data_IF_244779019861
#
_entry.id   IF_244779019861
#
_cell.length_a   1.000
_cell.length_b   1.000
_cell.length_c   1.000
_cell.angle_alpha   90.00
_cell.angle_beta   90.00
_cell.angle_gamma   90.00
#
_symmetry.space_group_name_H-M   'P 1'
#
loop_
_entity.id
_entity.type
_entity.pdbx_description
1 polymer ?
#
# COMPACT_ATOMS: atom_id res chain seq x y z
N UNK A 1 20.50 -0.81 35.22
CA UNK A 1 20.64 -1.74 34.08
C UNK A 1 20.90 -0.62 32.94
N UNK A 2 21.46 -0.86 32.12
CA UNK A 2 22.26 -0.10 31.29
C UNK A 2 21.33 1.08 30.15
N UNK A 3 21.28 2.30 30.28
CA UNK A 3 20.45 2.93 30.36
C UNK A 3 19.34 3.21 28.93
N UNK A 4 19.41 2.62 27.67
CA UNK A 4 19.04 1.98 26.86
C UNK A 4 18.01 0.87 27.45
N UNK A 5 17.92 -0.12 28.35
CA UNK A 5 16.96 -1.01 28.65
C UNK A 5 15.96 -0.70 29.73
N UNK A 6 16.38 0.57 30.46
CA UNK A 6 15.48 1.63 31.55
C UNK A 6 14.47 1.76 30.53
N UNK A 7 14.93 2.35 29.29
CA UNK A 7 13.98 3.47 28.51
C UNK A 7 13.24 2.50 27.64
N UNK A 8 13.68 1.24 27.15
CA UNK A 8 12.91 0.40 26.38
C UNK A 8 11.46 -0.42 27.43
N UNK A 9 11.88 -0.65 28.79
CA UNK A 9 11.06 -1.15 29.82
C UNK A 9 10.37 -0.49 30.30
N UNK A 10 10.59 0.63 30.12
CA UNK A 10 9.74 1.79 30.21
C UNK A 10 8.01 1.43 31.07
N UNK A 11 7.14 1.13 31.48
CA UNK A 11 6.15 0.85 32.07
C UNK A 11 5.75 -0.47 31.56
N UNK A 12 6.67 -1.47 32.03
CA UNK A 12 6.85 -3.01 31.49
C UNK A 12 6.96 -3.18 32.95
N UNK A 13 5.93 -4.78 32.95
CA UNK A 13 6.34 -5.64 34.13
C UNK A 13 7.52 -5.78 34.08
N UNK A 14 7.77 -5.62 35.53
CA UNK A 14 9.45 -6.54 35.79
C UNK A 14 9.59 -7.33 36.03
N UNK A 15 8.54 -8.76 35.93
CA UNK A 15 8.82 -9.85 35.96
C UNK A 15 8.81 -10.58 34.45
N UNK A 16 8.13 -9.86 34.08
CA UNK A 16 8.18 -10.11 32.00
C UNK A 16 9.43 -9.43 31.98
N UNK A 17 10.02 -9.06 32.38
CA UNK A 17 11.32 -7.88 31.70
C UNK A 17 12.75 -8.64 32.65
N UNK A 18 12.43 -8.98 33.68
CA UNK A 18 13.68 -10.37 34.15
C UNK A 18 13.87 -11.61 33.41
N UNK A 19 12.54 -12.10 33.17
CA UNK A 19 12.50 -13.33 32.49
C UNK A 19 13.07 -13.09 30.80
N UNK A 20 12.96 -11.74 30.31
CA UNK A 20 13.45 -11.51 29.06
C UNK A 20 14.99 -11.13 28.74
N UNK A 21 15.29 -10.78 30.16
CA UNK A 21 16.89 -10.65 29.86
C UNK A 21 17.48 -11.94 30.43
N UNK A 22 16.86 -13.00 30.82
CA UNK A 22 17.10 -14.37 31.28
C UNK A 22 17.20 -15.04 30.33
N UNK A 23 16.04 -15.61 29.38
CA UNK A 23 15.99 -15.81 27.68
C UNK A 23 17.38 -15.41 26.91
N UNK A 24 17.03 -14.48 26.73
CA UNK A 24 18.35 -13.39 25.71
C UNK A 24 19.23 -13.83 26.51
N UNK A 25 19.92 -14.04 27.21
CA UNK A 25 21.07 -14.21 28.00
C UNK A 25 21.67 -16.04 27.25
N UNK A 26 20.38 -16.66 27.79
CA UNK A 26 20.86 -17.82 27.52
C UNK A 26 20.84 -18.15 25.66
N UNK A 27 19.91 -17.79 25.37
CA UNK A 27 20.27 -17.12 23.72
C UNK A 27 20.99 -16.99 22.87
N UNK A 28 21.93 -15.72 23.87
CA UNK A 28 23.04 -15.26 23.17
C UNK A 28 24.27 -16.89 23.34
N UNK A 29 24.32 -17.44 24.45
CA UNK A 29 25.00 -18.47 24.50
C UNK A 29 24.71 -19.99 24.01
N UNK A 30 23.56 -20.24 23.73
CA UNK A 30 23.22 -21.02 22.82
C UNK A 30 21.84 -21.07 22.15
N UNK A 31 22.02 -20.53 21.10
CA UNK A 31 20.89 -19.90 19.92
C UNK A 31 20.05 -20.71 19.45
N UNK A 32 20.17 -22.25 19.47
CA UNK A 32 19.59 -23.45 18.86
C UNK A 32 18.67 -23.99 19.83
N UNK A 33 18.97 -23.77 21.17
CA UNK A 33 18.44 -24.56 22.12
C UNK A 33 17.34 -23.66 22.83
N UNK A 34 17.61 -22.39 22.61
CA UNK A 34 16.90 -21.36 23.52
C UNK A 34 15.78 -20.70 22.24
N UNK A 35 16.12 -20.74 20.74
CA UNK A 35 15.34 -19.92 19.65
C UNK A 35 13.78 -19.80 19.67
N UNK A 36 13.16 -20.57 20.35
CA UNK A 36 11.57 -20.56 20.60
C UNK A 36 11.18 -19.82 21.68
N UNK A 37 12.00 -20.38 22.63
CA UNK A 37 12.07 -19.76 23.80
C UNK A 37 11.71 -18.23 23.58
N UNK A 38 13.07 -17.55 23.21
CA UNK A 38 13.31 -16.50 23.08
C UNK A 38 12.66 -15.70 21.62
N UNK A 39 12.08 -16.18 20.85
CA UNK A 39 11.15 -16.22 19.66
C UNK A 39 9.95 -15.76 20.54
N UNK A 40 9.09 -16.89 21.51
CA UNK A 40 7.83 -16.20 22.39
C UNK A 40 7.97 -15.02 23.82
N UNK A 41 9.01 -15.11 24.05
CA UNK A 41 9.35 -14.02 25.35
C UNK A 41 9.47 -12.81 24.35
N UNK A 42 10.00 -13.05 22.73
CA UNK A 42 10.41 -11.53 22.35
C UNK A 42 8.81 -11.16 21.56
N UNK A 43 7.79 -11.66 21.42
CA UNK A 43 6.67 -11.61 21.10
C UNK A 43 6.14 -10.99 22.76
N UNK A 44 6.10 -11.59 23.47
CA UNK A 44 5.52 -11.18 24.66
C UNK A 44 5.48 -9.62 25.52
N UNK A 45 6.90 -9.52 25.30
CA UNK A 45 7.45 -8.01 25.27
C UNK A 45 6.84 -6.96 24.03
N UNK A 46 6.76 -7.26 23.23
CA UNK A 46 6.50 -6.76 21.85
C UNK A 46 5.10 -6.50 22.10
N UNK A 47 4.03 -7.23 22.35
CA UNK A 47 3.19 -7.31 22.42
C UNK A 47 2.72 -6.04 23.42
N UNK A 48 3.17 -6.19 25.10
CA UNK A 48 2.79 -5.08 26.21
C UNK A 48 3.65 -3.99 25.64
N UNK A 49 4.97 -3.61 25.07
CA UNK A 49 5.20 -2.37 24.60
C UNK A 49 4.15 -1.86 23.71
N UNK A 50 3.65 -2.16 22.71
CA UNK A 50 2.56 -1.86 21.45
C UNK A 50 1.65 -2.04 22.17
N UNK A 51 0.96 -2.36 23.18
CA UNK A 51 -0.52 -2.14 23.97
C UNK A 51 -0.18 -0.64 24.65
N UNK A 52 1.18 -0.40 25.09
CA UNK A 52 1.58 0.89 25.92
C UNK A 52 1.90 1.95 25.15
N UNK A 53 1.90 1.44 24.02
CA UNK A 53 2.49 2.52 22.89
C UNK A 53 1.86 4.00 22.22
N UNK A 54 2.87 4.76 22.36
CA UNK A 54 2.20 6.47 22.38
C UNK A 54 3.12 7.22 21.19
N UNK A 55 2.58 8.15 20.81
CA UNK A 55 3.46 9.64 20.27
C UNK A 55 4.35 9.84 21.21
N UNK A 56 4.40 9.90 22.30
CA UNK A 56 5.04 10.24 23.18
C UNK A 56 6.03 9.14 23.84
N UNK A 57 6.18 7.79 23.22
CA UNK A 57 6.75 6.91 24.17
C UNK A 57 8.74 6.96 23.81
N UNK A 58 9.05 6.50 24.60
CA UNK A 58 10.96 6.28 24.31
C UNK A 58 11.27 6.36 23.15
N UNK A 59 11.98 6.65 22.50
CA UNK A 59 12.68 5.97 20.74
C UNK A 59 13.07 4.62 21.00
N UNK A 60 13.25 4.01 22.25
CA UNK A 60 14.17 2.67 22.27
C UNK A 60 12.53 1.71 21.91
N UNK A 61 11.70 2.13 22.84
CA UNK A 61 10.64 1.45 22.44
C UNK A 61 9.86 1.35 20.77
N UNK A 62 9.95 2.46 20.45
CA UNK A 62 9.68 2.70 18.71
C UNK A 62 10.20 2.30 18.12
N UNK A 63 11.56 2.36 18.51
CA UNK A 63 12.85 1.67 17.30
C UNK A 63 12.47 -0.32 17.68
N UNK A 64 12.30 -0.57 19.18
CA UNK A 64 11.95 -2.09 19.29
C UNK A 64 10.54 -2.68 18.15
N UNK A 65 9.75 -1.70 18.20
CA UNK A 65 8.57 -1.89 17.34
C UNK A 65 8.79 -2.27 16.10
N UNK A 66 9.28 -0.75 15.45
CA UNK A 66 10.09 -0.41 14.34
C UNK A 66 10.75 -1.62 13.58
N UNK A 67 11.90 -1.85 13.90
CA UNK A 67 12.85 -2.78 13.69
C UNK A 67 13.38 -3.70 14.35
N UNK A 68 12.73 -4.34 15.13
CA UNK A 68 13.14 -5.31 16.17
C UNK A 68 14.57 -5.12 17.11
N UNK A 69 14.97 -3.92 17.50
CA UNK A 69 16.38 -3.57 17.54
C UNK A 69 16.20 -3.93 19.33
N UNK A 70 16.34 -5.17 19.95
CA UNK A 70 16.28 -5.66 21.37
C UNK A 70 17.81 -5.11 21.98
N UNK A 71 18.38 -4.91 21.71
CA UNK A 71 19.97 -4.69 21.56
C UNK A 71 20.80 -3.90 21.24
N UNK A 72 20.97 -2.80 21.30
CA UNK A 72 22.05 -2.33 20.21
C UNK A 72 23.50 -2.61 19.90
N UNK A 73 24.23 -3.50 21.03
CA UNK A 73 25.28 -3.80 20.71
C UNK A 73 25.13 -5.55 19.76
N UNK A 74 24.21 -5.74 19.41
CA UNK A 74 23.71 -6.63 18.01
C UNK A 74 24.12 -6.01 16.91
N UNK A 75 24.07 -4.42 16.71
CA UNK A 75 24.35 -4.54 15.70
C UNK A 75 25.75 -3.19 15.96
N UNK A 76 26.52 -3.41 14.28
CA UNK A 76 27.66 -2.90 14.28
C UNK A 76 27.75 -0.77 14.06
N UNK A 77 28.84 -0.38 13.70
CA UNK A 77 28.41 1.34 13.63
C UNK A 77 27.93 1.71 12.14
N UNK A 78 28.82 0.11 11.49
CA UNK A 78 28.85 0.64 9.89
C UNK A 78 26.63 -0.12 9.57
N UNK A 79 25.70 -0.82 10.27
CA UNK A 79 24.59 -1.12 10.18
C UNK A 79 24.01 -0.11 10.78
N UNK A 80 24.18 1.14 11.53
CA UNK A 80 23.18 2.07 11.91
C UNK A 80 23.36 3.01 10.76
N UNK A 81 24.47 3.16 10.15
CA UNK A 81 24.80 3.81 9.19
C UNK A 81 23.89 3.67 7.68
N UNK A 82 23.69 2.54 7.67
CA UNK A 82 23.27 1.70 6.82
C UNK A 82 21.31 1.80 7.01
N UNK A 83 21.07 1.04 8.20
CA UNK A 83 19.87 1.54 8.81
C UNK A 83 19.28 3.34 8.81
N UNK A 84 20.34 4.36 8.86
CA UNK A 84 19.78 5.87 9.17
C UNK A 84 18.37 6.26 8.96
N UNK A 85 18.09 6.04 7.55
CA UNK A 85 17.02 6.65 6.68
C UNK A 85 15.76 6.05 7.74
N UNK A 86 15.66 5.09 8.38
CA UNK A 86 14.38 4.14 9.07
C UNK A 86 14.13 4.82 10.42
N UNK A 87 15.49 5.23 10.72
CA UNK A 87 15.01 6.30 12.07
C UNK A 87 14.19 7.62 12.13
N UNK A 88 13.97 8.12 10.85
CA UNK A 88 13.10 9.22 10.51
C UNK A 88 11.91 8.41 10.38
N UNK A 89 11.05 9.67 10.92
CA UNK A 89 9.84 9.80 11.29
C UNK A 89 9.04 10.75 10.65
N UNK A 90 8.66 10.17 8.96
CA UNK A 90 8.36 11.33 7.77
C UNK A 90 6.72 10.84 7.57
N UNK A 91 5.91 11.88 8.32
CA UNK A 91 4.50 11.76 7.71
C UNK A 91 4.11 11.46 6.19
N UNK A 92 3.17 10.24 6.57
CA UNK A 92 2.67 9.40 4.94
C UNK A 92 1.50 9.08 5.30
N UNK A 93 0.40 9.20 4.38
CA UNK A 93 -0.58 8.79 4.18
C UNK A 93 -0.90 7.15 3.78
N UNK A 94 0.27 6.72 3.55
CA UNK A 94 0.19 5.76 2.44
C UNK A 94 1.27 4.75 3.18
N UNK A 95 2.60 4.93 3.78
CA UNK A 95 3.15 4.41 4.65
C UNK A 95 3.47 4.32 5.66
N UNK A 96 3.69 3.36 6.25
CA UNK A 96 3.32 3.14 8.17
C UNK A 96 4.53 2.55 8.39
N UNK A 97 5.50 2.84 9.30
CA UNK A 97 6.36 1.65 10.48
C UNK A 97 5.54 1.16 11.18
N UNK A 98 5.31 0.04 11.84
CA UNK A 98 4.49 -1.43 12.66
C UNK A 98 4.31 -0.18 14.26
N UNK A 99 4.89 0.63 14.37
CA UNK A 99 5.36 1.59 15.30
C UNK A 99 4.08 2.79 15.36
N UNK A 100 3.92 3.60 13.97
CA UNK A 100 3.16 4.85 13.68
C UNK A 100 1.83 4.23 13.46
N UNK A 101 2.16 2.63 12.59
CA UNK A 101 0.84 1.70 12.35
C UNK A 101 -0.09 1.58 13.36
N UNK A 102 0.18 1.00 14.66
CA UNK A 102 0.08 1.23 16.37
C UNK A 102 -0.85 2.84 16.32
N UNK A 103 0.48 3.43 16.54
CA UNK A 103 -0.07 4.69 16.81
C UNK A 103 -1.55 5.37 16.70
N UNK A 104 -1.13 5.13 14.85
CA UNK A 104 -2.35 6.05 14.64
C UNK A 104 -3.70 5.12 14.62
N UNK A 105 -4.04 4.10 14.77
CA UNK A 105 -5.13 2.85 15.07
C UNK A 105 -5.53 3.63 16.20
N UNK A 106 -4.83 3.65 17.29
CA UNK A 106 -5.14 4.09 18.86
C UNK A 106 -5.42 5.49 18.98
N UNK A 107 -4.83 6.30 18.09
CA UNK A 107 -5.64 7.69 17.79
C UNK A 107 -7.25 7.65 17.32
N UNK A 108 -7.84 6.43 16.63
CA UNK A 108 -9.14 6.39 16.09
C UNK A 108 -8.94 6.71 14.68
N UNK A 109 -7.80 7.20 14.05
CA UNK A 109 -7.65 7.79 12.71
C UNK A 109 -8.01 6.69 11.75
N UNK A 110 -7.25 5.30 12.55
CA UNK A 110 -7.29 4.20 11.05
C UNK A 110 -8.29 3.16 11.79
N UNK A 111 -8.88 2.27 11.27
CA UNK A 111 -9.58 1.15 11.94
C UNK A 111 -8.83 -0.23 12.13
N UNK A 112 -8.85 -0.92 13.28
CA UNK A 112 -7.86 -2.47 13.08
C UNK A 112 -8.06 -3.23 12.37
N UNK A 113 -7.67 -4.08 11.57
CA UNK A 113 -6.99 -5.04 10.84
C UNK A 113 -8.19 -5.96 11.33
N UNK A 114 -9.09 -6.73 10.15
CA UNK A 114 -9.38 -7.92 10.66
C UNK A 114 -8.98 -9.15 10.34
N UNK A 115 -9.15 -10.16 11.32
CA UNK A 115 -8.42 -11.29 11.43
C UNK A 115 -8.78 -12.33 11.16
N UNK A 116 -9.02 -13.62 10.79
CA UNK A 116 -9.94 -14.79 10.77
C UNK A 116 -9.95 -15.35 12.14
N UNK A 117 -8.59 -15.83 12.75
CA UNK A 117 -8.59 -16.26 14.12
C UNK A 117 -9.12 -15.46 15.13
N UNK A 118 -9.22 -13.92 14.93
CA UNK A 118 -9.59 -13.24 15.96
C UNK A 118 -11.16 -12.41 15.40
N UNK A 119 -11.42 -12.57 14.58
CA UNK A 119 -12.91 -12.18 14.05
C UNK A 119 -14.09 -13.14 14.83
N UNK A 120 -13.34 -14.40 15.44
CA UNK A 120 -14.08 -15.51 16.30
C UNK A 120 -14.94 -15.11 17.47
N UNK A 121 -13.63 -14.31 18.42
CA UNK A 121 -13.38 -14.05 19.91
C UNK A 121 -14.67 -12.51 20.10
N UNK A 122 -14.21 -11.77 19.06
CA UNK A 122 -14.62 -10.46 18.73
C UNK A 122 -16.32 -10.13 18.01
N UNK A 123 -17.16 -11.16 18.91
CA UNK A 123 -18.71 -10.82 18.21
C UNK A 123 -19.09 -9.69 17.89
N UNK A 124 -19.93 -9.71 16.52
CA UNK A 124 -20.43 -8.97 15.74
C UNK A 124 -20.46 -7.38 15.76
N UNK A 125 -19.45 -7.24 14.18
CA UNK A 125 -19.87 -6.24 13.27
C UNK A 125 -20.64 -4.94 13.90
N UNK A 126 -19.79 -3.77 14.98
CA UNK A 126 -19.94 -2.58 15.02
C UNK A 126 -19.26 -1.42 13.98
N UNK A 127 -20.62 -0.39 13.48
CA UNK A 127 -20.63 0.14 12.67
C UNK A 127 -18.92 0.83 13.02
N UNK A 128 -17.87 0.41 12.01
CA UNK A 128 -16.84 1.13 12.25
C UNK A 128 -16.71 2.61 11.80
N UNK A 129 -15.99 3.43 12.09
CA UNK A 129 -16.18 4.85 11.62
C UNK A 129 -15.27 4.83 10.15
N UNK A 130 -15.26 5.14 9.65
CA UNK A 130 -14.62 5.24 7.83
C UNK A 130 -13.18 6.33 8.17
N UNK A 131 -12.40 5.87 7.66
CA UNK A 131 -11.34 7.19 7.52
C UNK A 131 -11.81 7.63 6.21
N UNK A 132 -11.94 8.94 6.34
CA UNK A 132 -12.39 10.14 5.69
C UNK A 132 -11.42 11.04 4.95
N UNK A 133 -10.08 10.87 6.13
CA UNK A 133 -9.16 11.74 5.36
C UNK A 133 -8.15 11.49 4.16
N UNK A 134 -8.12 10.21 3.64
CA UNK A 134 -7.97 10.38 2.05
C UNK A 134 -8.95 10.85 0.97
N UNK A 135 -10.39 10.84 1.28
CA UNK A 135 -11.39 11.65 0.91
C UNK A 135 -11.23 12.99 0.84
N UNK A 136 -10.90 13.62 1.98
CA UNK A 136 -10.41 14.71 1.87
C UNK A 136 -9.45 15.22 1.08
N UNK A 137 -8.82 14.64 1.11
CA UNK A 137 -7.32 15.06 0.66
C UNK A 137 -7.59 14.79 -0.86
N UNK A 138 -8.42 13.47 -1.43
CA UNK A 138 -8.81 13.30 -2.73
C UNK A 138 -9.33 14.75 -3.26
N UNK A 139 -10.33 15.13 -2.34
CA UNK A 139 -11.16 16.38 -2.74
C UNK A 139 -10.78 17.83 -3.40
N UNK A 140 -9.60 17.31 -1.70
CA UNK A 140 -8.64 19.14 -1.92
C UNK A 140 -7.81 18.72 -3.42
N UNK A 141 -7.54 17.45 -3.62
CA UNK A 141 -6.45 17.49 -4.92
C UNK A 141 -7.18 17.76 -6.45
N UNK A 142 -8.43 17.22 -6.35
CA UNK A 142 -9.55 17.80 -7.29
C UNK A 142 -10.00 18.79 -7.69
N UNK A 143 -9.89 20.03 -6.43
CA UNK A 143 -10.32 21.47 -6.61
C UNK A 143 -8.54 21.94 -7.25
N UNK A 144 -7.60 21.56 -6.80
CA UNK A 144 -6.37 21.81 -7.23
C UNK A 144 -5.91 21.68 -8.00
N UNK A 145 -6.81 20.70 -8.80
CA UNK A 145 -6.65 20.45 -10.24
C UNK A 145 -7.54 20.82 -11.05
N UNK A 146 -8.65 21.40 -10.89
CA UNK A 146 -9.82 22.08 -11.25
C UNK A 146 -9.12 23.73 -11.26
N UNK A 147 -8.34 23.91 -10.28
CA UNK A 147 -7.66 25.75 -10.24
C UNK A 147 -6.91 25.84 -11.23
N UNK A 148 -5.89 24.80 -11.36
CA UNK A 148 -4.97 24.69 -12.82
C UNK A 148 -5.60 24.38 -13.91
N UNK A 149 -6.79 24.27 -14.48
CA UNK A 149 -7.22 24.15 -15.39
C UNK A 149 -8.18 25.49 -15.79
N UNK A 150 -8.17 25.95 -14.54
CA UNK A 150 -8.67 27.60 -14.44
C UNK A 150 -8.55 28.51 -14.73
N UNK A 151 -6.80 28.30 -14.40
CA UNK A 151 -6.01 29.90 -14.64
C UNK A 151 -5.16 28.91 -16.28
N UNK A 152 -5.50 27.52 -16.64
CA UNK A 152 -5.09 27.27 -17.95
C UNK A 152 -6.22 28.01 -18.87
N UNK A 153 -7.25 28.16 -18.67
CA UNK A 153 -8.55 29.05 -19.44
C UNK A 153 -8.62 30.06 -19.74
N UNK A 154 -8.25 30.58 -18.34
CA UNK A 154 -7.94 32.59 -18.46
C UNK A 154 -6.66 32.63 -19.44
N UNK A 155 -5.49 31.78 -19.47
CA UNK A 155 -4.37 32.42 -20.09
C UNK A 155 -4.86 32.12 -21.39
N UNK A 156 -5.70 30.83 -21.62
CA UNK A 156 -6.29 30.43 -23.38
C UNK A 156 -7.41 31.78 -23.71
N UNK A 157 -7.59 32.10 -23.02
CA UNK A 157 -8.95 33.56 -23.21
C UNK A 157 -8.39 34.65 -23.86
N UNK A 158 -7.07 35.00 -22.85
CA UNK A 158 -6.09 35.75 -23.11
C UNK A 158 -5.44 36.38 -24.65
N UNK A 159 -5.44 34.81 -24.85
CA UNK A 159 -5.23 34.48 -26.58
C UNK A 159 -6.33 35.32 -27.32
N UNK A 160 -7.26 35.51 -27.13
CA UNK A 160 -8.29 35.95 -28.19
C UNK A 160 -8.26 37.19 -28.61
N UNK A 161 -7.39 37.96 -28.80
CA UNK A 161 -7.46 39.03 -29.71
C UNK A 161 -7.86 39.60 -31.17
N UNK A 162 -8.16 40.94 -31.80
CA UNK A 162 -8.40 40.90 -32.82
C UNK A 162 -9.02 42.38 -32.96
N UNK A 163 -8.16 43.26 -34.16
CA UNK A 163 -9.25 44.82 -34.47
C UNK A 163 -9.96 44.56 -35.56
N UNK A 164 -10.04 42.98 -36.32
CA UNK A 164 -10.49 42.57 -37.71
C UNK A 164 -10.83 40.88 -37.41
N UNK A 165 -11.26 40.29 -38.83
CA UNK A 165 -11.19 39.04 -38.94
C UNK A 165 -10.12 37.89 -38.33
N UNK A 166 -10.98 36.90 -37.54
CA UNK A 166 -10.14 35.84 -36.34
C UNK A 166 -8.88 34.93 -37.35
N UNK A 167 -7.69 35.19 -37.28
CA UNK A 167 -6.67 33.72 -38.12
C UNK A 167 -6.97 32.36 -37.82
N UNK A 168 -6.56 31.64 -38.60
CA UNK A 168 -7.00 30.52 -37.90
C UNK A 168 -5.96 29.88 -36.56
N UNK A 169 -5.21 30.67 -36.26
CA UNK A 169 -4.48 30.70 -34.78
C UNK A 169 -5.49 30.62 -33.63
N UNK A 170 -6.00 31.98 -33.74
CA UNK A 170 -7.07 31.97 -32.92
C UNK A 170 -8.30 30.85 -33.09
N UNK A 171 -9.06 30.48 -34.16
CA UNK A 171 -9.62 29.33 -34.38
C UNK A 171 -9.30 28.18 -33.45
N UNK A 172 -8.13 27.92 -33.62
CA UNK A 172 -7.00 26.32 -33.12
C UNK A 172 -7.64 26.72 -31.31
N UNK A 173 -7.49 28.41 -30.86
CA UNK A 173 -8.08 29.22 -29.97
C UNK A 173 -9.16 28.29 -28.89
N UNK A 174 -9.58 28.66 -29.54
CA UNK A 174 -11.48 28.26 -29.97
C UNK A 174 -11.88 27.40 -29.47
N UNK A 175 -10.72 26.15 -29.74
CA UNK A 175 -11.02 24.55 -29.81
C UNK A 175 -10.43 23.86 -28.84
N UNK A 176 -9.49 24.78 -27.95
CA UNK A 176 -8.82 24.29 -26.78
C UNK A 176 -9.47 25.11 -25.56
N UNK A 177 -10.66 26.42 -26.13
CA UNK A 177 -10.74 26.93 -24.97
C UNK A 177 -12.50 25.72 -24.57
N UNK A 178 -13.09 25.65 -25.21
CA UNK A 178 -13.96 24.50 -25.76
C UNK A 178 -13.74 23.57 -25.15
N UNK A 179 -12.66 22.89 -25.51
CA UNK A 179 -12.11 21.62 -24.83
C UNK A 179 -11.63 21.88 -23.22
N UNK A 180 -11.23 22.52 -22.57
CA UNK A 180 -10.78 23.22 -21.47
C UNK A 180 -12.71 23.70 -21.08
N UNK A 181 -12.90 23.88 -21.15
CA UNK A 181 -14.52 24.24 -20.80
C UNK A 181 -15.31 22.97 -20.36
N UNK A 182 -15.14 21.54 -21.40
CA UNK A 182 -15.85 20.35 -21.44
C UNK A 182 -15.15 19.78 -19.97
N UNK A 183 -13.91 19.84 -19.89
CA UNK A 183 -12.93 18.91 -18.52
C UNK A 183 -13.48 20.21 -17.48
N UNK A 184 -13.91 21.07 -17.63
CA UNK A 184 -14.01 22.45 -16.05
C UNK A 184 -15.51 21.73 -15.59
N UNK A 185 -16.49 21.05 -16.35
CA UNK A 185 -17.58 21.00 -16.28
C UNK A 185 -17.44 19.13 -15.47
N UNK A 186 -16.92 18.78 -15.92
CA UNK A 186 -16.28 17.12 -15.80
C UNK A 186 -16.20 17.37 -14.71
N UNK A 187 -14.87 17.94 -14.39
CA UNK A 187 -14.19 17.62 -12.87
C UNK A 187 -15.13 18.40 -11.94
N UNK A 188 -16.15 19.48 -12.32
CA UNK A 188 -16.99 20.06 -11.45
C UNK A 188 -18.19 18.88 -11.04
N UNK A 189 -18.13 18.13 -11.98
CA UNK A 189 -19.42 17.19 -11.78
C UNK A 189 -18.94 16.26 -10.80
N UNK A 190 -17.74 15.39 -10.62
CA UNK A 190 -16.70 14.84 -10.43
C UNK A 190 -16.33 14.94 -8.76
N UNK A 191 -15.75 15.95 -8.97
CA UNK A 191 -16.16 17.28 -7.30
C UNK A 191 -17.29 17.37 -6.78
N UNK A 192 -18.68 17.36 -7.09
CA UNK A 192 -19.83 17.76 -6.63
C UNK A 192 -20.21 16.18 -6.25
N UNK A 193 -20.13 15.09 -6.67
CA UNK A 193 -19.95 13.46 -6.53
C UNK A 193 -19.08 13.10 -5.27
N UNK A 194 -17.81 13.41 -5.14
CA UNK A 194 -16.98 13.45 -4.30
C UNK A 194 -17.09 14.01 -3.30
N UNK A 195 -17.85 15.46 -2.78
CA UNK A 195 -18.15 16.04 -2.40
C UNK A 195 -19.76 15.14 -1.30
N UNK A 196 -20.53 14.77 -1.86
CA UNK A 196 -21.52 14.26 -1.84
C UNK A 196 -21.35 13.12 -0.59
N UNK A 197 -20.08 12.05 -1.44
CA UNK A 197 -19.93 10.82 -0.97
C UNK A 197 -19.32 11.19 0.17
N UNK A 198 -17.69 12.19 0.48
CA UNK A 198 -17.33 12.67 1.78
C UNK A 198 -18.87 12.89 2.69
N UNK A 199 -19.40 13.37 2.40
CA UNK A 199 -20.49 14.53 3.21
C UNK A 199 -21.58 13.02 3.99
N UNK A 200 -21.81 12.10 3.06
CA UNK A 200 -22.78 10.93 3.55
C UNK A 200 -21.68 9.89 4.34
N UNK A 201 -20.99 9.76 4.34
CA UNK A 201 -19.62 9.18 4.88
C UNK A 201 -19.42 9.78 6.86
N UNK A 202 -19.23 11.07 6.54
CA UNK A 202 -18.91 11.83 7.93
C UNK A 202 -20.38 11.91 8.45
N UNK A 203 -21.57 11.83 7.74
CA UNK A 203 -23.19 11.68 8.78
C UNK A 203 -23.09 9.76 9.18
N UNK A 204 -22.58 8.93 8.29
CA UNK A 204 -22.40 7.60 9.15
C UNK A 204 -21.89 7.67 10.15
N UNK A 205 -20.31 8.48 9.92
CA UNK A 205 -19.68 8.27 11.15
C UNK A 205 -19.87 9.01 12.10
N UNK A 206 -21.02 10.10 12.45
CA UNK A 206 -21.70 10.83 13.33
C UNK A 206 -22.71 9.66 13.74
N UNK A 207 -23.48 8.93 12.88
CA UNK A 207 -23.98 8.11 13.07
C UNK A 207 -23.97 7.06 14.36
N UNK A 208 -22.65 6.37 14.07
CA UNK A 208 -22.05 5.09 14.30
C UNK A 208 -21.43 6.01 15.71
N UNK A 209 -20.95 6.72 15.92
CA UNK A 209 -20.58 7.13 17.48
C UNK A 209 -21.96 7.36 18.41
N UNK A 210 -22.68 7.80 17.62
CA UNK A 210 -24.12 8.21 18.39
C UNK A 210 -24.22 6.60 18.73
N UNK A 211 -24.36 5.93 18.39
CA UNK A 211 -25.02 4.42 18.76
C UNK A 211 -24.09 3.48 19.38
N UNK A 212 -22.49 4.11 19.29
CA UNK A 212 -21.86 3.26 20.26
C UNK A 212 -21.82 4.03 21.52
N UNK A 213 -22.94 4.16 22.23
CA UNK A 213 -23.32 4.51 23.91
C UNK A 213 -23.60 3.15 24.70
N UNK A 214 -22.87 2.22 24.41
CA UNK A 214 -22.18 1.18 25.08
C UNK A 214 -21.09 0.57 25.39
N UNK A 215 -20.26 0.86 26.32
CA UNK A 215 -18.89 0.34 26.79
C UNK A 215 -18.72 -0.66 27.01
N UNK A 216 -18.69 -1.40 25.87
CA UNK A 216 -17.46 -2.80 25.97
C UNK A 216 -16.37 -2.16 25.43
N UNK A 217 -14.91 -2.20 26.65
CA UNK A 217 -13.84 -2.15 26.11
C UNK A 217 -12.81 -2.66 24.19
N UNK A 218 -13.03 -2.59 23.32
CA UNK A 218 -12.38 -2.93 22.60
C UNK A 218 -11.22 -3.80 22.65
N UNK A 219 -10.53 -5.30 22.78
CA UNK A 219 -9.21 -5.53 22.36
C UNK A 219 -8.53 -4.69 21.70
N UNK A 220 -7.47 -4.35 21.93
CA UNK A 220 -6.74 -4.20 20.93
C UNK A 220 -5.70 -5.18 20.99
N UNK A 221 -6.10 -5.43 19.49
CA UNK A 221 -5.58 -6.58 18.76
C UNK A 221 -4.53 -6.75 18.07
N UNK A 222 -4.53 -5.73 17.52
CA UNK A 222 -3.37 -5.07 16.12
C UNK A 222 -1.79 -5.63 16.73
N UNK A 223 -1.51 -5.89 17.70
CA UNK A 223 0.21 -6.55 18.22
C UNK A 223 -0.07 -8.07 17.73
N UNK A 224 -0.88 -8.43 17.85
CA UNK A 224 -1.01 -10.12 17.08
C UNK A 224 -0.99 -10.18 15.91
N UNK A 225 -1.99 -8.87 15.22
CA UNK A 225 -2.37 -8.82 13.69
C UNK A 225 -0.55 -8.76 13.19
N UNK A 226 0.22 -7.79 13.61
CA UNK A 226 1.54 -7.74 13.27
C UNK A 226 2.40 -8.77 13.57
N UNK A 227 2.35 -9.72 14.37
CA UNK A 227 3.17 -10.64 14.64
C UNK A 227 2.89 -11.93 13.56
N UNK A 228 1.57 -12.00 12.89
CA UNK A 228 0.96 -12.63 12.02
C UNK A 228 1.58 -12.27 10.39
N UNK A 229 1.54 -10.70 10.42
CA UNK A 229 2.26 -10.36 9.13
C UNK A 229 3.39 -10.22 9.20
N UNK A 230 4.67 -9.92 10.12
CA UNK A 230 5.95 -10.23 10.19
C UNK A 230 5.76 -11.89 10.10
N UNK A 231 5.11 -12.60 10.73
CA UNK A 231 5.65 -14.38 10.22
C UNK A 231 5.21 -14.64 8.58
N UNK A 232 4.56 -14.40 7.91
CA UNK A 232 3.99 -14.21 6.67
C UNK A 232 5.07 -13.62 5.61
N UNK A 233 5.70 -12.53 6.38
CA UNK A 233 6.83 -11.53 5.17
C UNK A 233 8.00 -12.20 5.87
N UNK A 234 8.13 -13.21 6.46
CA UNK A 234 9.69 -13.63 6.61
C UNK A 234 9.30 -15.04 6.18
N UNK A 235 8.54 -15.96 6.26
CA UNK A 235 8.14 -17.31 5.57
C UNK A 235 8.12 -18.36 6.51
N UNK A 236 7.95 -19.61 6.16
CA UNK A 236 7.86 -20.80 7.05
C UNK A 236 9.36 -21.03 7.37
N UNK A 237 10.05 -20.71 6.59
CA UNK A 237 11.91 -21.02 7.15
C UNK A 237 12.57 -20.20 7.81
N UNK A 238 12.15 -18.78 7.93
CA UNK A 238 12.56 -17.80 8.72
C UNK A 238 12.60 -17.78 10.14
N UNK A 239 12.99 -17.13 10.78
CA UNK A 239 13.25 -16.61 12.23
C UNK A 239 11.84 -16.01 12.37
N UNK A 240 11.27 -16.47 13.35
CA UNK A 240 9.46 -15.89 13.59
C UNK A 240 9.14 -14.93 14.42
N UNK A 241 10.76 -14.68 15.06
CA UNK A 241 10.67 -12.77 15.67
C UNK A 241 11.71 -12.02 15.03
N UNK A 242 11.05 -10.89 14.84
CA UNK A 242 12.20 -9.66 14.21
C UNK A 242 13.09 -9.25 14.62
N UNK A 243 14.05 -9.46 15.81
CA UNK A 243 15.29 -9.17 16.40
C UNK A 243 16.27 -8.82 15.72
N UNK A 244 16.56 -7.55 15.15
CA UNK A 244 17.66 -7.34 14.40
C UNK A 244 19.30 -7.37 15.08
N UNK A 245 19.89 -7.80 13.99
CA UNK A 245 21.16 -8.49 14.27
C UNK A 245 22.06 -8.17 13.00
N UNK A 246 23.27 -7.89 13.22
CA UNK A 246 24.12 -8.13 12.04
C UNK A 246 24.37 -9.09 11.48
N UNK A 247 24.70 -10.15 12.08
CA UNK A 247 24.31 -11.61 11.41
C UNK A 247 23.81 -11.79 10.10
N UNK A 248 22.38 -11.05 9.89
CA UNK A 248 21.19 -10.87 9.04
C UNK A 248 21.70 -10.07 7.99
N UNK A 249 22.09 -8.83 8.67
CA UNK A 249 22.20 -8.04 7.26
C UNK A 249 23.01 -8.22 5.82
N UNK A 250 23.71 -8.53 5.79
CA UNK A 250 24.79 -9.01 5.12
C UNK A 250 23.87 -9.52 3.65
N UNK A 251 22.97 -10.17 4.06
CA UNK A 251 21.93 -10.85 3.04
C UNK A 251 20.63 -10.09 2.38
N UNK A 252 20.87 -8.72 3.30
CA UNK A 252 19.45 -7.76 2.98
C UNK A 252 19.95 -7.04 1.66
N UNK A 253 19.36 -7.33 0.40
CA UNK A 253 19.25 -6.92 -0.57
C UNK A 253 19.27 -5.04 -0.63
N UNK A 254 17.59 -4.97 -0.28
CA UNK A 254 16.98 -3.67 -0.11
C UNK A 254 16.39 -3.23 1.94
N UNK A 255 16.58 -2.08 1.74
CA UNK A 255 15.72 -1.30 3.03
C UNK A 255 15.02 -0.69 2.43
N UNK A 256 13.64 -1.12 2.92
CA UNK A 256 12.64 -0.82 2.60
C UNK A 256 12.37 0.98 3.56
N UNK A 257 13.07 1.90 3.46
CA UNK A 257 12.87 3.29 4.11
C UNK A 257 11.78 3.62 3.61
N UNK A 258 10.98 5.30 4.54
CA UNK A 258 10.07 5.76 4.13
C UNK A 258 10.05 6.14 2.52
N UNK A 259 11.40 7.39 2.40
CA UNK A 259 11.80 7.67 1.49
C UNK A 259 12.04 7.07 0.42
N UNK A 260 12.00 5.38 0.85
CA UNK A 260 12.66 4.65 -0.68
C UNK A 260 11.53 4.12 -1.26
N UNK A 261 10.91 3.70 -0.32
CA UNK A 261 9.43 3.41 -0.93
C UNK A 261 8.27 4.12 -1.34
N UNK A 262 8.53 5.89 -0.80
CA UNK A 262 8.11 6.64 -1.53
C UNK A 262 8.46 7.23 -3.16
N UNK A 263 9.90 7.08 -3.53
CA UNK A 263 10.44 7.11 -4.73
C UNK A 263 9.68 5.86 -5.38
N UNK A 264 9.84 4.80 -5.08
CA UNK A 264 9.23 3.19 -5.94
C UNK A 264 7.48 3.32 -6.06
N UNK A 265 7.05 3.67 -5.06
CA UNK A 265 5.57 3.90 -5.16
C UNK A 265 4.87 5.22 -6.44
N UNK A 266 5.71 6.37 -6.35
CA UNK A 266 5.96 7.44 -7.77
C UNK A 266 6.27 6.98 -8.71
N UNK A 267 7.15 5.63 -8.62
CA UNK A 267 7.36 5.08 -10.44
C UNK A 267 6.28 4.25 -10.38
N UNK A 268 5.70 3.91 -9.56
CA UNK A 268 4.52 2.39 -9.79
C UNK A 268 3.39 3.39 -10.08
N UNK A 269 2.87 4.53 -9.42
CA UNK A 269 1.82 5.49 -10.20
C UNK A 269 2.19 5.69 -11.49
N UNK A 270 2.94 5.45 -12.49
CA UNK A 270 2.93 5.57 -14.27
C UNK A 270 2.94 3.92 -14.50
N UNK A 271 3.29 3.27 -13.98
CA UNK A 271 3.36 1.58 -14.17
C UNK A 271 1.84 1.01 -14.06
N UNK A 272 1.36 1.20 -12.85
CA UNK A 272 -0.33 1.00 -12.87
C UNK A 272 -0.82 1.77 -11.82
N UNK A 273 -1.55 2.29 -12.43
CA UNK A 273 -2.46 3.60 -12.29
C UNK A 273 -3.54 3.06 -11.51
N UNK A 274 -4.25 2.20 -12.27
CA UNK A 274 -5.42 0.99 -12.03
C UNK A 274 -5.77 0.63 -10.63
N UNK A 275 -4.17 0.08 -9.90
CA UNK A 275 -4.25 -0.96 -8.87
C UNK A 275 -4.42 0.26 -7.61
N UNK A 276 -4.51 1.81 -8.00
CA UNK A 276 -4.54 2.89 -6.79
C UNK A 276 -5.64 3.47 -6.67
N UNK A 277 -6.92 3.03 -7.98
CA UNK A 277 -7.92 3.54 -8.45
C UNK A 277 -8.88 3.14 -8.00
N UNK A 278 -10.38 3.53 -7.73
CA UNK A 278 -11.38 2.85 -7.52
C UNK A 278 -12.60 3.98 -8.12
N UNK A 279 -13.37 3.01 -9.12
CA UNK A 279 -14.87 3.92 -9.46
C UNK A 279 -15.78 3.36 -8.24
N UNK A 280 -15.89 4.86 -8.22
CA UNK A 280 -17.57 5.04 -7.09
C UNK A 280 -18.14 6.01 -7.84
N UNK A 281 -19.58 5.60 -7.81
CA UNK A 281 -20.69 6.21 -8.43
C UNK A 281 -20.42 7.02 -9.83
N UNK A 282 -19.51 6.74 -10.52
CA UNK A 282 -19.47 6.76 -12.02
C UNK A 282 -17.95 7.76 -11.66
N UNK A 283 -17.78 7.76 -10.52
CA UNK A 283 -16.35 8.90 -10.16
C UNK A 283 -15.37 8.21 -10.14
N UNK A 284 -14.07 8.24 -10.84
CA UNK A 284 -12.70 7.68 -10.45
C UNK A 284 -11.87 8.43 -9.49
N UNK A 285 -11.42 7.59 -8.97
CA UNK A 285 -10.92 8.28 -7.20
C UNK A 285 -9.82 7.35 -6.95
N UNK A 286 -9.03 8.30 -6.52
CA UNK A 286 -7.58 7.88 -6.13
C UNK A 286 -7.88 7.00 -4.92
N UNK A 287 -7.64 6.01 -4.49
CA UNK A 287 -7.60 5.29 -3.52
C UNK A 287 -6.18 4.31 -2.64
N UNK A 288 -5.36 4.78 -2.72
CA UNK A 288 -4.38 3.95 -2.48
C UNK A 288 -4.24 2.71 -1.27
N UNK A 289 -3.54 1.57 -1.15
CA UNK A 289 -4.05 0.88 0.01
C UNK A 289 -2.85 1.77 1.10
N UNK A 290 -2.94 0.92 2.64
CA UNK A 290 -1.83 1.84 3.24
C UNK A 290 -0.55 0.47 3.15
N UNK A 291 -0.02 0.81 2.90
CA UNK A 291 1.51 0.31 3.32
C UNK A 291 1.98 -0.22 4.67
N UNK A 292 2.21 -1.01 5.37
CA UNK A 292 2.70 -1.70 6.58
C UNK A 292 3.99 -2.05 6.71
N UNK A 293 4.76 -1.20 7.03
CA UNK A 293 6.27 -1.65 6.60
C UNK A 293 6.95 -2.16 8.22
N UNK A 294 6.63 -3.90 8.36
CA UNK A 294 6.78 -4.94 9.23
C UNK A 294 8.10 -5.01 9.48
N UNK A 295 8.36 -5.37 10.71
CA UNK A 295 9.98 -5.04 11.21
C UNK A 295 10.72 -6.98 10.56
N UNK A 296 12.02 -6.99 10.69
CA UNK A 296 12.38 -8.34 10.21
C UNK A 296 12.87 -8.16 8.79
N UNK A 297 13.11 -9.48 8.77
CA UNK A 297 13.80 -9.85 7.81
C UNK A 297 13.07 -10.80 6.83
N UNK A 298 12.20 -10.17 5.15
CA UNK A 298 11.42 -10.81 4.86
C UNK A 298 11.83 -11.15 3.23
N UNK A 299 11.03 -11.90 2.71
CA UNK A 299 11.01 -12.50 1.24
C UNK A 299 9.80 -11.92 0.44
N UNK A 300 8.92 -11.95 1.05
CA UNK A 300 7.27 -11.60 0.88
C UNK A 300 6.51 -10.60 1.25
N UNK A 301 6.03 -9.30 0.39
CA UNK A 301 5.35 -8.50 0.75
C UNK A 301 4.33 -9.19 -0.14
N UNK A 302 2.78 -8.51 0.59
CA UNK A 302 1.65 -9.22 0.26
C UNK A 302 0.20 -8.38 0.99
N UNK A 303 -0.73 -8.59 0.26
CA UNK A 303 -1.59 -8.10 0.36
C UNK A 303 -2.55 -9.02 1.26
N UNK A 304 -2.76 -8.01 2.33
CA UNK A 304 -3.46 -8.39 3.76
C UNK A 304 -5.33 -8.37 3.62
N UNK A 305 -5.59 -7.26 3.12
CA UNK A 305 -6.69 -6.99 2.89
C UNK A 305 -7.01 -6.24 1.86
N UNK A 306 -8.16 -6.70 0.45
CA UNK A 306 -8.31 -6.02 -0.38
C UNK A 306 -9.10 -4.50 0.05
N UNK A 307 -9.78 -4.72 1.39
CA UNK A 307 -10.60 -3.97 1.08
C UNK A 307 -11.26 -3.62 3.13
N UNK A 308 -11.34 -2.61 3.57
CA UNK A 308 -11.69 -2.71 4.71
C UNK A 308 -13.16 -3.17 5.34
N UNK A 309 -12.87 -4.70 5.72
CA UNK A 309 -13.75 -5.57 5.99
C UNK A 309 -14.90 -6.20 4.91
N UNK A 310 -16.45 -5.33 5.02
CA UNK A 310 -16.70 -5.07 3.74
C UNK A 310 -17.11 -3.83 2.40
N UNK A 311 -16.19 -2.68 3.12
CA UNK A 311 -16.46 -1.66 2.95
C UNK A 311 -16.00 -1.29 1.62
N UNK A 312 -16.41 -1.00 0.44
CA UNK A 312 -15.89 -0.78 -1.04
C UNK A 312 -15.16 0.62 -0.96
N UNK A 313 -15.87 1.29 0.08
CA UNK A 313 -14.84 2.42 0.08
C UNK A 313 -13.94 2.87 1.44
N UNK A 314 -13.52 1.62 1.99
CA UNK A 314 -12.39 1.66 2.45
C UNK A 314 -11.22 1.22 1.55
N UNK A 315 -10.28 1.77 2.47
CA UNK A 315 -8.88 0.99 2.07
C UNK A 315 -8.30 -0.22 2.01
N UNK A 316 -7.68 -0.79 1.09
CA UNK A 316 -6.99 -2.53 1.75
C UNK A 316 -5.96 -1.52 2.48
N UNK A 317 -5.31 -2.73 2.83
CA UNK A 317 -3.80 -3.17 3.69
C UNK A 317 -2.77 -3.88 3.17
N UNK A 318 -1.67 -3.53 2.74
CA UNK A 318 -0.95 -4.38 2.14
C UNK A 318 0.59 -4.02 3.33
N UNK A 319 1.20 -5.36 3.14
CA UNK A 319 2.71 -5.45 3.55
C UNK A 319 3.88 -5.75 3.14
N UNK A 320 4.74 -4.83 3.80
CA UNK A 320 6.43 -5.02 3.19
C UNK A 320 7.19 -4.89 4.16
N UNK A 321 8.50 -6.52 4.44
CA UNK A 321 8.97 -6.29 5.11
C UNK A 321 9.87 -4.86 5.25
N UNK A 322 10.35 -4.35 6.46
CA UNK A 322 11.68 -3.13 6.18
C UNK A 322 12.91 -3.72 6.19
N UNK A 323 13.08 -5.11 5.74
CA UNK A 323 14.50 -5.56 5.38
C UNK A 323 14.01 -6.76 4.32
N UNK A 324 14.67 -6.55 3.10
CA UNK A 324 14.32 -7.57 2.06
C UNK A 324 15.53 -8.30 1.37
N UNK A 325 14.88 -9.21 1.41
CA UNK A 325 16.04 -10.57 1.03
C UNK A 325 15.89 -10.48 -0.71
N UNK A 326 14.97 -9.86 -1.09
CA UNK A 326 14.65 -9.90 -2.85
C UNK A 326 14.11 -8.89 -3.18
N UNK A 327 15.74 -8.12 -2.66
CA UNK A 327 15.32 -6.50 -3.68
C UNK A 327 14.03 -5.84 -3.34
N UNK A 328 13.73 -5.58 -4.57
CA UNK A 328 12.45 -4.65 -4.45
C UNK A 328 11.40 -5.86 -5.05
N UNK A 329 11.22 -7.04 -5.28
CA UNK A 329 10.41 -8.03 -5.23
C UNK A 329 9.19 -8.20 -4.55
N UNK A 330 9.34 -8.08 -2.98
CA UNK A 330 8.13 -7.97 -1.81
C UNK A 330 7.47 -6.99 -2.17
N UNK A 331 7.70 -5.57 -2.87
CA UNK A 331 6.94 -4.08 -2.99
C UNK A 331 6.05 -4.41 -4.23
N UNK A 332 6.52 -4.75 -5.34
CA UNK A 332 5.40 -5.31 -6.86
C UNK A 332 4.59 -6.09 -6.15
N UNK A 333 5.38 -7.32 -5.13
CA UNK A 333 4.41 -8.83 -5.12
C UNK A 333 3.11 -8.44 -4.18
N UNK A 334 3.19 -7.48 -3.12
CA UNK A 334 2.82 -6.82 -2.50
C UNK A 334 1.22 -6.29 -3.05
N UNK A 335 1.31 -5.23 -4.01
CA UNK A 335 0.50 -4.69 -5.21
C UNK A 335 0.09 -5.68 -6.24
N UNK A 336 0.70 -6.37 -6.57
CA UNK A 336 0.43 -7.69 -7.43
C UNK A 336 -0.83 -8.38 -6.82
N UNK A 337 -0.60 -8.78 -5.62
CA UNK A 337 -1.28 -9.47 -4.57
C UNK A 337 -2.88 -9.06 -4.10
N UNK A 338 -2.58 -7.54 -4.52
CA UNK A 338 -3.79 -6.38 -4.21
C UNK A 338 -4.34 -6.19 -5.43
N UNK A 339 -3.91 -6.14 -6.26
CA UNK A 339 -4.75 -5.67 -7.46
C UNK A 339 -5.44 -6.95 -8.09
N UNK A 340 -4.97 -8.34 -7.71
CA UNK A 340 -5.88 -9.75 -7.67
C UNK A 340 -6.66 -9.83 -6.51
N UNK A 341 -6.31 -9.96 -5.79
CA UNK A 341 -7.41 -9.90 -4.88
C UNK A 341 -8.88 -8.75 -4.48
N UNK A 342 -8.88 -7.53 -4.66
CA UNK A 342 -9.12 -6.38 -5.07
C UNK A 342 -10.26 -6.79 -6.31
N UNK A 343 -9.84 -7.18 -7.72
CA UNK A 343 -10.24 -7.25 -8.38
C UNK A 343 -11.50 -8.33 -8.32
N UNK A 344 -10.81 -9.54 -7.84
CA UNK A 344 -11.84 -10.56 -7.09
C UNK A 344 -13.14 -9.75 -6.20
N UNK A 345 -12.51 -8.85 -5.00
CA UNK A 345 -13.81 -8.11 -4.53
C UNK A 345 -14.70 -7.70 -5.05
N UNK A 346 -14.55 -6.74 -6.10
CA UNK A 346 -14.84 -6.00 -6.98
C UNK A 346 -15.89 -6.72 -7.85
N UNK A 347 -15.48 -7.56 -8.06
CA UNK A 347 -16.10 -8.30 -9.43
C UNK A 347 -17.68 -9.03 -9.33
N UNK A 348 -18.25 -8.84 -7.71
CA UNK A 348 -19.54 -9.62 -6.76
C UNK A 348 -19.82 -11.00 -7.31
N UNK A 349 -18.33 -11.87 -7.63
CA UNK A 349 -18.98 -13.23 -7.83
C UNK A 349 -18.33 -13.30 -9.48
N UNK A 350 -18.37 -12.64 -10.07
CA UNK A 350 -17.92 -12.62 -11.82
C UNK A 350 -16.69 -12.52 -12.09
N UNK A 351 -15.84 -12.82 -10.89
CA UNK A 351 -14.11 -12.66 -11.06
C UNK A 351 -13.60 -13.62 -12.31
N UNK A 352 -14.15 -14.86 -12.59
CA UNK A 352 -14.03 -15.92 -13.54
C UNK A 352 -14.54 -15.29 -14.58
N UNK A 353 -15.60 -14.70 -14.76
CA UNK A 353 -16.04 -14.85 -16.26
C UNK A 353 -15.52 -13.56 -17.08
N UNK A 354 -15.68 -12.26 -16.56
CA UNK A 354 -15.15 -11.18 -17.03
C UNK A 354 -13.75 -10.68 -16.15
N UNK A 355 -13.22 -9.40 -16.75
CA UNK A 355 -12.12 -8.52 -16.47
C UNK A 355 -11.12 -9.32 -16.09
N UNK A 356 -9.86 -8.63 -15.21
CA UNK A 356 -8.41 -8.89 -15.36
C UNK A 356 -8.25 -10.65 -15.23
N UNK A 357 -8.84 -11.25 -14.27
CA UNK A 357 -9.43 -12.46 -13.14
C UNK A 357 -9.95 -12.49 -14.20
N UNK A 358 -10.61 -12.61 -14.81
CA UNK A 358 -11.92 -13.76 -15.46
C UNK A 358 -10.92 -14.14 -17.09
N UNK A 359 -9.92 -13.37 -18.12
CA UNK A 359 -9.34 -13.40 -18.83
C UNK A 359 -8.18 -13.84 -18.25
N UNK A 360 -7.31 -13.77 -17.47
CA UNK A 360 -6.29 -14.50 -16.61
C UNK A 360 -6.43 -16.08 -16.55
N UNK A 361 -7.87 -16.45 -16.03
CA UNK A 361 -8.19 -17.92 -15.72
C UNK A 361 -8.57 -18.02 -16.99
N UNK A 362 -9.05 -17.63 -17.97
CA UNK A 362 -8.93 -18.30 -19.26
C UNK A 362 -7.72 -18.60 -20.05
N UNK A 363 -6.79 -18.22 -19.75
CA UNK A 363 -5.14 -18.29 -20.32
C UNK A 363 -4.86 -19.50 -19.47
N UNK A 364 -5.02 -19.20 -18.12
CA UNK A 364 -4.51 -20.29 -17.68
C UNK A 364 -4.83 -21.75 -18.20
N UNK A 365 -6.65 -22.09 -18.18
CA UNK A 365 -7.19 -23.45 -18.62
C UNK A 365 -6.62 -23.63 -19.97
N UNK A 366 -6.52 -22.56 -20.97
CA UNK A 366 -6.36 -23.10 -22.13
C UNK A 366 -4.81 -23.45 -22.35
N UNK A 367 -3.99 -23.21 -21.36
CA UNK A 367 -2.66 -23.53 -21.43
C UNK A 367 -2.35 -24.71 -20.08
N UNK A 368 -3.61 -25.50 -19.92
CA UNK A 368 -3.55 -26.54 -18.93
C UNK A 368 -2.30 -26.46 -16.99
N UNK A 369 -2.41 -25.06 -16.99
CA UNK A 369 -1.39 -24.93 -15.91
C UNK A 369 -2.06 -25.04 -14.46
N UNK A 370 -1.41 -25.90 -13.73
CA UNK A 370 -2.06 -26.81 -12.70
C UNK A 370 -1.50 -26.09 -11.62
N UNK A 371 -2.19 -25.41 -10.30
CA UNK A 371 -1.71 -24.67 -9.18
C UNK A 371 -2.60 -23.30 -8.45
N UNK A 372 -2.30 -22.82 -7.95
CA UNK A 372 -2.88 -21.66 -7.35
C UNK A 372 -2.89 -20.54 -8.25
N UNK A 373 -3.78 -19.76 -9.08
CA UNK A 373 -3.80 -19.02 -10.07
C UNK A 373 -3.08 -17.67 -9.82
N UNK A 374 -3.30 -17.07 -8.29
CA UNK A 374 -2.53 -16.22 -8.35
C UNK A 374 -1.16 -16.22 -8.19
N UNK A 375 -0.95 -17.22 -7.98
CA UNK A 375 1.07 -17.71 -7.86
C UNK A 375 1.54 -17.25 -9.28
N UNK A 376 0.93 -18.07 -10.46
CA UNK A 376 0.80 -17.67 -11.84
C UNK A 376 1.07 -15.92 -11.96
N UNK A 377 0.07 -15.82 -12.12
CA UNK A 377 -0.39 -14.01 -11.52
C UNK A 377 0.92 -13.08 -11.14
N UNK A 378 1.13 -13.48 -10.17
CA UNK A 378 2.28 -12.96 -8.96
C UNK A 378 3.77 -12.91 -9.65
N UNK A 379 3.91 -13.51 -10.69
CA UNK A 379 5.17 -14.25 -11.60
C UNK A 379 5.29 -13.49 -12.47
N UNK A 380 4.27 -13.41 -13.20
CA UNK A 380 3.86 -12.72 -14.30
C UNK A 380 3.67 -10.89 -14.05
N UNK A 381 3.37 -10.50 -13.51
CA UNK A 381 3.39 -9.29 -12.75
C UNK A 381 4.21 -8.41 -12.47
N UNK A 382 5.25 -9.48 -11.59
CA UNK A 382 6.54 -9.04 -11.42
C UNK A 382 7.59 -8.77 -12.65
N UNK A 383 7.28 -9.54 -13.65
CA UNK A 383 8.43 -9.49 -14.37
C UNK A 383 7.11 -8.11 -15.66
N UNK A 384 6.21 -8.21 -15.81
CA UNK A 384 5.39 -6.59 -16.06
C UNK A 384 6.33 -5.56 -15.27
N UNK A 385 6.29 -5.35 -14.43
CA UNK A 385 6.37 -4.48 -13.75
C UNK A 385 7.66 -3.97 -13.73
N UNK A 386 8.66 -4.86 -13.36
CA UNK A 386 10.15 -4.82 -13.94
C UNK A 386 11.21 -4.82 -15.07
N UNK A 387 10.31 -5.70 -15.97
CA UNK A 387 11.23 -5.97 -17.22
C UNK A 387 10.10 -5.58 -18.44
N UNK A 388 8.93 -5.78 -18.24
CA UNK A 388 8.19 -5.63 -19.83
C UNK A 388 8.15 -3.78 -19.44
N UNK A 389 8.16 -3.29 -18.88
CA UNK A 389 8.13 -1.54 -18.69
C UNK A 389 9.44 -1.20 -19.05
N UNK A 390 10.53 -2.18 -19.00
CA UNK A 390 11.66 -1.54 -19.35
C UNK A 390 12.01 -1.79 -21.54
N UNK A 391 11.20 -2.91 -21.58
CA UNK A 391 10.93 -3.26 -23.31
C UNK A 391 11.61 -4.63 -22.98
N UNK A 392 11.88 -4.98 -21.94
CA UNK A 392 12.56 -6.54 -21.96
C UNK A 392 11.42 -7.57 -21.65
N UNK A 393 10.95 -7.96 -23.01
CA UNK A 393 9.82 -9.25 -22.73
C UNK A 393 10.38 -10.31 -22.36
N UNK A 394 9.63 -10.41 -21.43
CA UNK A 394 9.47 -11.63 -20.89
C UNK A 394 8.64 -12.94 -20.03
N UNK A 395 7.36 -11.29 -20.36
CA UNK A 395 5.59 -12.07 -19.82
C UNK A 395 5.17 -13.27 -21.55
N UNK A 396 4.56 -14.05 -21.11
CA UNK A 396 3.94 -14.96 -22.39
C UNK A 396 3.21 -13.91 -23.18
N UNK A 397 2.94 -14.35 -24.73
CA UNK A 397 2.45 -13.09 -25.72
C UNK A 397 0.76 -12.87 -25.17
N UNK A 398 0.03 -13.78 -24.72
CA UNK A 398 -1.18 -13.67 -24.11
C UNK A 398 -1.25 -12.81 -22.86
N UNK A 399 -0.83 -13.47 -21.79
CA UNK A 399 -0.46 -12.35 -21.03
C UNK A 399 0.01 -10.87 -21.32
N UNK A 400 0.90 -10.45 -21.81
CA UNK A 400 0.65 -9.42 -22.03
C UNK A 400 -0.24 -8.46 -22.84
N UNK A 401 -1.23 -9.28 -23.78
CA UNK A 401 -1.90 -9.05 -24.25
C UNK A 401 -3.48 -8.10 -23.18
N UNK A 402 -3.40 -9.20 -22.15
CA UNK A 402 -4.18 -9.32 -21.11
C UNK A 402 -3.87 -7.96 -20.35
N UNK A 403 -2.58 -8.00 -19.68
CA UNK A 403 -2.06 -7.02 -19.07
C UNK A 403 -1.92 -5.65 -19.61
N UNK A 404 -1.95 -5.21 -21.02
CA UNK A 404 -1.55 -4.10 -21.96
C UNK A 404 -3.07 -3.73 -21.71
N UNK A 405 -4.51 -4.61 -21.57
CA UNK A 405 -5.67 -3.83 -21.21
C UNK A 405 -6.06 -3.63 -20.09
N UNK A 406 -5.47 -4.33 -18.87
CA UNK A 406 -6.07 -4.03 -17.20
C UNK A 406 -5.01 -3.76 -16.87
N UNK A 407 -4.03 -4.09 -16.88
CA UNK A 407 -2.83 -2.99 -16.80
C UNK A 407 -2.58 -2.03 -16.94
N UNK A 408 -3.23 -1.21 -17.59
CA UNK A 408 -1.73 -0.05 -18.64
C UNK A 408 -1.17 0.48 -18.10
N UNK A 409 0.13 0.68 -18.89
CA UNK A 409 1.07 1.34 -18.51
C UNK A 409 0.56 2.94 -18.57
N UNK A 410 0.82 4.20 -18.43
CA UNK A 410 0.39 5.59 -18.54
C UNK A 410 1.64 5.94 -19.82
N UNK A 411 0.62 6.72 -20.68
CA UNK A 411 1.03 6.82 -22.03
C UNK A 411 2.74 7.56 -22.29
N UNK A 412 3.59 7.94 -21.13
CA UNK A 412 4.71 7.90 -21.37
C UNK A 412 5.34 6.42 -21.42
N UNK A 413 5.29 6.12 -20.84
CA UNK A 413 5.86 4.52 -20.58
C UNK A 413 5.39 3.63 -22.20
N UNK A 414 4.41 3.65 -22.90
CA UNK A 414 3.49 3.01 -23.62
C UNK A 414 4.15 3.93 -24.90
N UNK A 415 4.17 4.89 -25.29
CA UNK A 415 5.24 5.75 -26.31
C UNK A 415 6.25 5.43 -26.24
N UNK A 416 7.27 5.53 -24.98
CA UNK A 416 8.29 4.76 -24.80
C UNK A 416 9.12 3.66 -25.40
N UNK A 417 7.86 2.83 -24.70
CA UNK A 417 7.50 1.33 -25.56
C UNK A 417 7.47 1.04 -26.95
N UNK A 418 7.01 1.75 -27.61
CA UNK A 418 6.43 1.94 -28.64
C UNK A 418 8.13 2.24 -29.75
N UNK A 419 8.39 3.20 -29.20
CA UNK A 419 9.92 2.99 -30.21
C UNK A 419 10.92 1.96 -29.87
N UNK A 420 10.84 1.24 -28.64
CA UNK A 420 12.12 -0.14 -28.58
C UNK A 420 11.68 -1.31 -29.51
N UNK A 421 10.12 -1.49 -29.64
CA UNK A 421 9.51 -2.97 -30.13
C UNK A 421 8.54 -2.85 -30.98
N UNK A 422 7.99 -3.30 -32.21
CA UNK A 422 7.24 -3.57 -33.01
C UNK A 422 6.07 -3.90 -32.27
N UNK A 423 6.09 -4.93 -31.09
CA UNK A 423 5.28 -5.32 -30.63
C UNK A 423 4.08 -4.05 -29.56
N UNK A 424 5.49 -3.64 -29.40
CA UNK A 424 4.33 -2.59 -28.10
C UNK A 424 3.94 -1.11 -29.25
N UNK A 425 4.84 -1.34 -30.47
CA UNK A 425 4.47 -0.15 -31.34
C UNK A 425 2.46 -0.75 -31.95
N UNK A 426 2.96 -1.83 -32.47
CA UNK A 426 1.10 -2.17 -32.80
C UNK A 426 0.21 -2.43 -31.37
N UNK A 427 0.32 -2.21 -30.26
CA UNK A 427 -0.21 -2.32 -29.09
C UNK A 427 -0.58 -1.40 -28.55
N UNK A 428 0.18 -0.02 -28.99
CA UNK A 428 -0.17 0.79 -28.58
C UNK A 428 -0.95 1.83 -29.67
N UNK A 429 -1.00 1.33 -31.12
CA UNK A 429 -1.71 2.06 -32.39
C UNK A 429 -2.97 1.31 -32.13
N UNK A 430 -2.99 0.42 -31.50
CA UNK A 430 -4.40 -0.58 -31.02
C UNK A 430 -5.37 0.65 -30.30
N UNK A 431 -4.62 0.88 -28.86
CA UNK A 431 -5.03 1.99 -28.13
C UNK A 431 -5.67 3.29 -28.14
N UNK A 432 -4.97 3.42 -29.43
CA UNK A 432 -4.89 5.01 -29.80
C UNK A 432 -6.19 5.01 -30.91
N UNK A 433 -6.20 4.29 -31.57
CA UNK A 433 -7.45 3.42 -32.33
C UNK A 433 -8.86 3.36 -31.37
N UNK A 434 -8.95 2.39 -30.73
CA UNK A 434 -9.39 2.86 -29.89
C UNK A 434 -10.45 3.40 -29.07
N UNK A 435 -9.34 4.25 -28.34
CA UNK A 435 -9.99 5.43 -27.42
C UNK A 435 -10.15 6.72 -28.87
N UNK A 436 -9.75 6.97 -30.50
CA UNK A 436 -10.62 7.57 -31.32
C UNK A 436 -11.90 7.45 -31.34
N UNK A 437 -12.32 5.97 -31.51
CA UNK A 437 -13.86 5.59 -31.65
C UNK A 437 -14.44 6.03 -30.18
N UNK A 438 -14.13 5.87 -29.83
CA UNK A 438 -14.92 6.19 -27.56
C UNK A 438 -15.40 7.10 -27.42
N UNK A 439 -14.55 8.38 -28.49
CA UNK A 439 -14.70 9.81 -28.52
C UNK A 439 -15.22 10.41 -29.67
N UNK A 440 -15.99 9.60 -30.64
CA UNK A 440 -17.12 9.71 -31.33
C UNK A 440 -18.30 8.99 -31.16
#
# INVERSE_FOLDING_TARGET
MEPYFEKLFDGIDKALVEEFLKIKKQHEENFNEYKDQFSEIFWNIYIEIAQKLEEKSPAEQKMFIRLGIADPRYLSKDDFERLKETFQTIPSDVFYYADEWIIEIKKGKISQSTFEDVIQESGASQPKALDTTWMEKEYERKIFERTIEEEKLRDLVKGVQGKGPYSKAVYTIFDEIIKSIGKLKKMDSDIKTLKETLDASKERNIQAAVKIGGTKEIQFTEPLVIRQMVKKAIGKLGIQYPALASKFLPNVNTIFSKGYVEKLFNEFKLIDPKTLERNIRSTQILMPPYVILVPGYGETGFCWEPIEGTNIYGRGRIVIPVLSRKGIEPFYQAFGEYRWKLEKELSFGRWMEEGLTGEYYKYLEENKLKGQPIEYFLKDYILWVTKEVQGIQKVDKEVREIFWRYIPFDDPIKEALSKKSYVYQQLWEKDLRRRQRENY
#
